data_IF_669608067709
#
_entry.id   IF_669608067709
#
_cell.length_a   1.000
_cell.length_b   1.000
_cell.length_c   1.000
_cell.angle_alpha   90.00
_cell.angle_beta   90.00
_cell.angle_gamma   90.00
#
_symmetry.space_group_name_H-M   'P 1'
#
loop_
_entity.id
_entity.type
_entity.pdbx_description
1 polymer ?
#
# COMPACT_ATOMS: atom_id res chain seq x y z
N UNK A 1 6.25 -10.48 -21.14
CA UNK A 1 4.80 -11.25 -21.66
C UNK A 1 4.36 -11.87 -20.47
N UNK A 2 3.71 -11.67 -19.68
CA UNK A 2 3.64 -12.17 -18.59
C UNK A 2 2.69 -13.48 -18.77
N UNK A 3 2.94 -14.61 -18.43
CA UNK A 3 2.33 -15.74 -18.51
C UNK A 3 1.47 -16.16 -17.72
N UNK A 4 0.85 -15.34 -16.27
CA UNK A 4 -0.12 -15.13 -15.21
C UNK A 4 -1.61 -15.08 -15.87
N UNK A 5 -1.50 -13.66 -17.01
CA UNK A 5 -2.97 -13.22 -17.42
C UNK A 5 -3.53 -14.34 -18.37
N UNK A 6 -2.94 -14.69 -18.78
CA UNK A 6 -3.67 -15.60 -20.20
C UNK A 6 -4.81 -16.90 -19.21
N UNK A 7 -4.29 -17.36 -17.94
CA UNK A 7 -4.77 -18.30 -17.24
C UNK A 7 -6.37 -17.45 -16.57
N UNK A 8 -5.37 -16.56 -16.20
CA UNK A 8 -7.00 -15.80 -14.87
C UNK A 8 -7.78 -15.33 -16.53
N UNK A 9 -7.87 -15.34 -17.45
CA UNK A 9 -9.04 -15.08 -18.23
C UNK A 9 -9.66 -16.30 -18.89
N UNK A 10 -8.70 -17.56 -18.86
CA UNK A 10 -9.55 -19.00 -18.95
C UNK A 10 -10.53 -19.24 -18.01
N UNK A 11 -9.84 -18.92 -16.25
CA UNK A 11 -10.91 -19.00 -15.68
C UNK A 11 -11.91 -17.94 -15.87
N UNK A 12 -12.30 -17.14 -15.94
CA UNK A 12 -13.13 -16.05 -16.18
C UNK A 12 -14.22 -16.77 -17.03
N UNK A 13 -13.80 -16.87 -18.28
CA UNK A 13 -14.13 -17.24 -19.17
C UNK A 13 -15.20 -19.08 -18.83
N UNK A 14 -14.65 -19.35 -17.73
CA UNK A 14 -15.30 -20.79 -17.52
C UNK A 14 -16.66 -20.69 -16.48
N UNK A 15 -16.12 -19.29 -15.66
CA UNK A 15 -17.40 -19.04 -14.46
C UNK A 15 -18.37 -18.48 -15.47
N UNK A 16 -18.37 -17.98 -16.89
CA UNK A 16 -19.48 -16.93 -17.67
C UNK A 16 -19.73 -18.21 -18.54
N UNK A 17 -19.73 -19.09 -18.42
CA UNK A 17 -19.97 -20.32 -19.45
C UNK A 17 -20.61 -21.95 -18.20
N UNK A 18 -20.41 -20.72 -17.00
CA UNK A 18 -21.30 -21.72 -15.91
C UNK A 18 -22.67 -21.58 -16.42
N UNK A 19 -23.43 -22.49 -16.21
CA UNK A 19 -25.01 -22.68 -16.28
C UNK A 19 -25.45 -22.11 -15.00
N UNK A 20 -24.81 -22.40 -14.27
CA UNK A 20 -25.82 -22.00 -12.85
C UNK A 20 -25.26 -19.92 -12.77
N UNK A 21 -24.80 -20.19 -13.24
CA UNK A 21 -24.29 -18.31 -13.27
C UNK A 21 -25.34 -17.60 -14.47
N UNK A 22 -26.19 -17.45 -14.07
CA UNK A 22 -27.50 -17.02 -15.44
C UNK A 22 -27.38 -15.32 -14.84
N UNK A 23 -27.09 -14.47 -13.75
CA UNK A 23 -26.97 -13.50 -13.22
C UNK A 23 -25.58 -12.85 -14.05
N UNK A 24 -24.83 -13.11 -14.26
CA UNK A 24 -23.09 -12.46 -14.28
C UNK A 24 -23.63 -12.37 -16.31
N UNK A 25 -23.19 -11.25 -16.83
CA UNK A 25 -23.01 -10.84 -17.93
C UNK A 25 -21.96 -10.71 -18.23
N UNK A 26 -20.85 -10.14 -17.87
CA UNK A 26 -19.56 -9.94 -18.09
C UNK A 26 -18.56 -9.15 -16.78
N UNK A 27 -17.43 -8.74 -17.12
CA UNK A 27 -16.77 -8.64 -15.87
C UNK A 27 -16.05 -7.22 -16.48
N UNK A 28 -15.82 -6.62 -15.50
CA UNK A 28 -14.89 -4.74 -15.73
C UNK A 28 -13.69 -5.12 -14.83
N UNK A 29 -12.75 -4.72 -15.53
CA UNK A 29 -11.64 -4.26 -15.24
C UNK A 29 -10.96 -3.21 -15.05
N UNK A 30 -11.49 -2.60 -14.12
CA UNK A 30 -10.64 -1.17 -13.12
C UNK A 30 -9.07 -0.77 -13.48
N UNK A 31 -8.01 -0.22 -13.87
CA UNK A 31 -6.68 -0.12 -13.97
C UNK A 31 -6.64 1.09 -13.85
N UNK A 32 -5.37 1.78 -12.74
CA UNK A 32 -4.93 2.62 -12.56
C UNK A 32 -3.74 3.05 -13.74
N UNK A 33 -3.65 1.86 -14.19
CA UNK A 33 -2.30 1.96 -15.68
C UNK A 33 -3.26 2.22 -16.64
N UNK A 34 -2.95 3.63 -17.80
CA UNK A 34 -4.06 4.29 -18.46
C UNK A 34 -2.84 2.85 -19.94
N UNK A 35 -1.84 2.74 -20.50
CA UNK A 35 -1.53 1.70 -21.00
C UNK A 35 -2.08 0.36 -20.65
N UNK A 36 -2.22 0.23 -19.92
CA UNK A 36 -2.86 -1.49 -18.91
C UNK A 36 -4.38 -1.91 -19.99
N UNK A 37 -5.15 -0.58 -19.87
CA UNK A 37 -6.59 -0.68 -20.10
C UNK A 37 -6.75 -1.08 -21.42
N UNK A 38 -6.77 -0.72 -22.61
CA UNK A 38 -6.62 -1.14 -24.10
C UNK A 38 -5.89 -2.54 -24.40
N UNK A 39 -4.85 -2.86 -23.70
CA UNK A 39 -4.16 -3.62 -23.46
C UNK A 39 -4.90 -5.14 -23.18
N UNK A 40 -5.58 -5.01 -21.92
CA UNK A 40 -6.94 -5.60 -21.25
C UNK A 40 -8.26 -5.93 -22.14
N UNK A 41 -8.09 -4.50 -22.79
CA UNK A 41 -9.65 -5.03 -23.99
C UNK A 41 -8.78 -5.64 -25.09
N UNK A 42 -7.98 -5.57 -25.33
CA UNK A 42 -7.43 -6.37 -26.42
C UNK A 42 -7.50 -8.01 -26.31
N UNK A 43 -7.12 -8.02 -25.00
CA UNK A 43 -6.98 -9.55 -24.44
C UNK A 43 -8.26 -10.24 -24.35
N UNK A 44 -9.10 -9.63 -23.75
CA UNK A 44 -10.00 -10.20 -23.79
C UNK A 44 -11.33 -10.49 -24.71
N UNK A 45 -11.12 -9.51 -25.78
CA UNK A 45 -11.93 -9.59 -27.36
C UNK A 45 -10.41 -10.84 -28.03
N UNK A 46 -9.55 -11.44 -28.37
CA UNK A 46 -8.95 -12.33 -28.43
C UNK A 46 -9.26 -13.72 -27.48
N UNK A 47 -9.51 -13.56 -26.61
CA UNK A 47 -9.60 -14.66 -25.77
C UNK A 47 -11.32 -14.96 -25.72
N UNK A 48 -11.87 -14.55 -26.23
CA UNK A 48 -13.65 -14.51 -26.15
C UNK A 48 -14.29 -14.52 -25.20
N UNK A 49 -13.84 -13.52 -24.21
CA UNK A 49 -14.20 -13.23 -22.90
C UNK A 49 -15.45 -11.74 -22.95
N UNK A 50 -16.41 -12.03 -22.29
CA UNK A 50 -17.33 -10.53 -22.59
C UNK A 50 -17.02 -10.30 -21.48
N UNK A 51 -16.22 -8.70 -21.87
CA UNK A 51 -15.86 -7.28 -20.25
C UNK A 51 -15.50 -6.30 -21.29
N UNK A 52 -15.53 -5.45 -20.53
CA UNK A 52 -14.54 -4.34 -20.20
C UNK A 52 -13.25 -3.91 -19.39
N UNK A 53 -13.10 -3.19 -20.32
CA UNK A 53 -11.62 -3.00 -19.26
C UNK A 53 -11.61 -1.08 -19.61
N UNK A 54 -12.01 -0.32 -18.63
CA UNK A 54 -11.77 1.23 -17.96
C UNK A 54 -10.36 1.58 -17.53
N UNK A 55 -9.82 2.54 -17.59
CA UNK A 55 -8.57 2.84 -16.96
C UNK A 55 -9.76 4.13 -16.09
N UNK A 56 -9.58 4.04 -15.12
CA UNK A 56 -10.06 5.20 -13.63
C UNK A 56 -8.71 5.79 -13.40
N UNK A 57 -8.61 7.12 -13.78
CA UNK A 57 -7.28 8.02 -13.04
C UNK A 57 -8.11 7.96 -11.63
N UNK A 58 -6.92 7.82 -10.61
CA UNK A 58 -6.94 8.13 -9.87
C UNK A 58 -8.16 9.55 -9.68
N UNK A 59 -8.90 9.82 -8.31
CA UNK A 59 -9.44 10.76 -8.45
C UNK A 59 -8.79 12.49 -8.43
N UNK A 60 -8.04 12.38 -9.38
CA UNK A 60 -7.05 13.44 -9.62
C UNK A 60 -6.43 13.86 -11.31
N UNK A 61 -7.01 13.29 -11.96
CA UNK A 61 -7.31 13.99 -13.46
C UNK A 61 -7.68 15.77 -13.44
N UNK A 62 -7.15 16.29 -12.63
CA UNK A 62 -7.51 17.78 -12.77
C UNK A 62 -5.99 18.12 -12.48
N UNK A 63 -5.79 19.03 -13.38
CA UNK A 63 -4.85 19.64 -13.71
C UNK A 63 -3.85 20.11 -12.29
N UNK A 64 -3.01 19.31 -11.27
CA UNK A 64 -2.56 20.09 -9.91
C UNK A 64 -1.16 20.01 -10.18
N UNK A 65 -0.48 21.06 -10.70
CA UNK A 65 1.08 21.61 -10.28
C UNK A 65 0.94 21.44 -8.86
N UNK A 66 2.02 20.91 -8.83
CA UNK A 66 2.73 20.74 -7.08
C UNK A 66 2.31 19.09 -6.56
N UNK A 67 2.83 17.74 -6.77
CA UNK A 67 3.85 17.49 -6.55
C UNK A 67 4.26 16.33 -7.94
N UNK A 68 4.24 16.33 -9.06
CA UNK A 68 4.24 15.68 -10.06
C UNK A 68 6.46 15.04 -9.78
N UNK A 69 7.02 15.63 -9.06
CA UNK A 69 8.39 15.27 -8.82
C UNK A 69 8.83 14.87 -8.11
N UNK A 70 8.00 14.42 -6.56
CA UNK A 70 8.18 13.56 -5.76
C UNK A 70 8.36 12.51 -6.18
N UNK A 71 9.64 11.57 -5.65
CA UNK A 71 9.79 10.50 -5.69
C UNK A 71 8.93 9.63 -4.87
N UNK A 72 8.34 8.58 -5.31
CA UNK A 72 7.25 7.40 -4.91
C UNK A 72 8.12 6.30 -4.57
N UNK A 73 8.04 5.70 -3.35
CA UNK A 73 8.75 4.17 -3.02
C UNK A 73 7.66 3.87 -1.72
N UNK A 74 8.02 2.56 -1.22
CA UNK A 74 7.70 2.13 -0.64
C UNK A 74 8.31 1.89 0.84
N UNK A 75 7.86 2.94 2.04
CA UNK A 75 8.21 2.77 3.16
C UNK A 75 8.05 1.81 4.07
N UNK A 76 8.76 1.59 4.05
CA UNK A 76 8.56 0.06 5.87
C UNK A 76 8.82 0.62 7.50
N UNK A 77 8.05 0.84 8.08
CA UNK A 77 7.96 1.68 9.26
C UNK A 77 8.21 -0.08 10.46
N UNK A 78 8.58 -0.26 11.49
CA UNK A 78 8.86 -1.27 12.23
C UNK A 78 9.57 -1.04 14.03
N UNK A 79 9.11 -1.08 14.66
CA UNK A 79 9.93 -1.41 16.11
C UNK A 79 11.40 -1.87 15.44
N UNK A 80 12.19 -1.44 17.07
CA UNK A 80 13.72 -1.36 16.73
C UNK A 80 13.65 -2.85 16.68
N UNK A 81 14.84 -3.29 15.85
CA UNK A 81 15.57 -4.47 15.88
C UNK A 81 15.61 -5.33 17.37
N UNK A 82 16.58 -5.21 18.03
CA UNK A 82 17.22 -5.23 19.31
C UNK A 82 15.18 -5.41 20.05
N UNK A 83 14.41 -4.89 19.72
CA UNK A 83 12.99 -5.19 20.43
C UNK A 83 11.54 -5.43 19.69
N UNK A 84 11.77 -6.12 18.65
CA UNK A 84 10.69 -5.98 17.50
C UNK A 84 9.73 -6.04 17.92
N UNK A 85 9.27 -6.61 19.23
CA UNK A 85 7.98 -6.93 19.85
C UNK A 85 7.20 -5.36 20.30
N UNK A 86 7.90 -4.78 20.64
CA UNK A 86 7.90 -3.06 21.07
C UNK A 86 6.89 -2.47 20.69
N UNK A 87 6.48 -2.46 19.71
CA UNK A 87 4.62 -2.34 19.37
C UNK A 87 3.71 -2.96 19.72
N UNK A 88 4.10 -4.32 20.10
CA UNK A 88 2.93 -5.20 20.42
C UNK A 88 1.67 -4.94 19.76
N UNK A 89 2.06 -5.41 18.81
CA UNK A 89 1.16 -4.67 17.28
C UNK A 89 0.12 -6.10 17.46
N UNK A 90 -1.09 -5.07 17.06
CA UNK A 90 -2.68 -5.99 17.01
C UNK A 90 -2.95 -5.44 16.08
N UNK A 91 -3.54 -6.46 14.88
CA UNK A 91 -4.37 -6.07 14.14
C UNK A 91 -5.75 -4.99 14.19
N UNK A 92 -7.05 -5.03 15.41
CA UNK A 92 -7.30 -4.43 15.48
C UNK A 92 -7.62 -3.40 16.08
N UNK A 93 -6.42 -3.09 17.53
CA UNK A 93 -6.56 -2.08 17.67
C UNK A 93 -5.30 -1.36 16.97
N UNK A 94 -5.29 -1.61 16.13
CA UNK A 94 -4.25 -0.49 14.72
C UNK A 94 -5.32 -0.05 13.99
N UNK A 95 -6.40 -1.31 13.32
CA UNK A 95 -7.44 -0.67 12.34
C UNK A 95 -7.90 0.20 13.16
N UNK A 96 -8.79 0.11 14.64
CA UNK A 96 -9.31 0.68 15.26
C UNK A 96 -8.65 2.07 15.54
N UNK A 97 -7.80 2.27 15.74
CA UNK A 97 -6.93 3.39 16.29
C UNK A 97 -6.53 4.04 14.87
N UNK A 98 -6.53 4.07 13.43
CA UNK A 98 -6.41 4.50 12.35
C UNK A 98 -7.82 5.00 12.08
N UNK A 99 -8.61 4.21 12.10
CA UNK A 99 -10.00 4.79 11.62
C UNK A 99 -10.44 6.04 11.93
N UNK A 100 -10.08 6.41 13.72
CA UNK A 100 -10.23 7.30 14.65
C UNK A 100 -9.60 8.27 14.48
N UNK A 101 -8.34 8.48 13.75
CA UNK A 101 -7.64 9.55 13.29
C UNK A 101 -7.36 9.96 12.36
N UNK A 102 -8.09 9.47 11.25
CA UNK A 102 -8.41 9.35 9.69
C UNK A 102 -9.26 9.22 9.32
N UNK A 103 -10.70 10.34 9.19
CA UNK A 103 -11.75 10.23 8.95
C UNK A 103 -11.97 9.70 7.33
N UNK A 104 -12.57 8.43 7.07
CA UNK A 104 -12.31 8.49 5.22
C UNK A 104 -11.50 7.03 5.40
N UNK A 105 -10.71 7.39 6.48
CA UNK A 105 -9.88 6.10 6.05
C UNK A 105 -10.75 4.42 5.93
N UNK A 106 -10.08 3.40 5.34
CA UNK A 106 -10.23 2.07 5.11
C UNK A 106 -9.15 1.12 5.77
N UNK A 107 -9.93 0.09 6.88
CA UNK A 107 -9.15 -1.18 6.83
C UNK A 107 -9.72 -2.36 6.78
N UNK A 108 -8.67 -3.26 5.84
CA UNK A 108 -9.64 -4.49 5.43
C UNK A 108 -8.95 -5.61 5.77
N UNK A 109 -9.08 -6.97 6.49
CA UNK A 109 -8.16 -7.79 6.01
C UNK A 109 -8.03 -8.65 5.10
N UNK A 110 -6.58 -9.00 5.03
CA UNK A 110 -6.29 -9.94 3.58
C UNK A 110 -5.52 -10.76 4.17
N UNK A 111 -5.83 -12.09 3.69
CA UNK A 111 -5.29 -13.59 3.92
C UNK A 111 -6.30 -14.54 3.32
N UNK A 112 -6.01 -15.89 3.05
CA UNK A 112 -6.92 -16.98 2.56
C UNK A 112 -6.97 -17.65 4.09
N UNK A 113 -7.41 -18.42 4.68
CA UNK A 113 -7.04 -19.75 5.77
C UNK A 113 -6.55 -20.57 4.92
N UNK A 114 -4.50 -20.66 4.80
CA UNK A 114 -4.19 -21.46 4.06
C UNK A 114 -2.81 -21.84 5.28
N UNK A 115 -1.98 -23.24 5.25
CA UNK A 115 -1.75 -23.48 6.20
C UNK A 115 -0.41 -22.59 6.78
N UNK A 116 0.35 -21.72 5.68
CA UNK A 116 0.60 -20.39 6.55
C UNK A 116 0.34 -19.12 6.18
N UNK A 117 -0.96 -19.13 6.85
CA UNK A 117 -1.54 -17.55 6.97
C UNK A 117 -0.48 -16.60 7.00
N UNK A 118 -0.29 -15.61 5.96
CA UNK A 118 0.54 -14.10 6.43
C UNK A 118 -0.89 -13.65 6.71
N UNK A 119 -1.50 -13.24 7.73
CA UNK A 119 -2.33 -12.43 8.16
C UNK A 119 -1.87 -10.89 7.81
N UNK A 120 -2.49 -10.74 6.99
CA UNK A 120 -2.14 -8.79 6.77
C UNK A 120 -3.40 -8.03 6.70
N UNK A 121 -3.19 -6.56 7.05
CA UNK A 121 -4.52 -5.55 6.89
C UNK A 121 -3.84 -4.26 5.54
N UNK A 122 -4.68 -4.36 4.95
CA UNK A 122 -4.64 -3.54 4.15
C UNK A 122 -5.58 -2.43 4.91
N UNK A 123 -4.53 -1.16 4.39
CA UNK A 123 -5.28 0.32 4.91
C UNK A 123 -5.19 1.27 3.96
N UNK A 124 -6.14 2.32 3.92
CA UNK A 124 -6.59 3.52 2.93
C UNK A 124 -6.51 4.67 3.60
N UNK A 125 -5.98 5.75 3.76
CA UNK A 125 -5.95 6.62 4.04
C UNK A 125 -6.07 7.78 3.19
N UNK A 126 -7.25 8.78 3.54
CA UNK A 126 -7.19 9.76 2.88
C UNK A 126 -6.46 10.86 3.34
N UNK A 127 -5.92 11.38 2.85
CA UNK A 127 -4.34 12.92 3.26
C UNK A 127 -4.84 14.18 3.12
N UNK A 128 -6.05 14.54 2.28
CA UNK A 128 -6.73 15.92 1.66
C UNK A 128 -6.00 16.06 0.25
N UNK A 129 -6.69 17.48 0.13
CA UNK A 129 -6.12 17.83 -0.89
C UNK A 129 -6.42 16.77 -2.49
N UNK A 130 -7.69 15.67 -2.41
CA UNK A 130 -7.56 14.57 -3.32
C UNK A 130 -6.47 13.69 -2.60
N UNK A 131 -5.43 13.30 -2.30
CA UNK A 131 -4.68 12.37 -2.09
C UNK A 131 -4.78 11.41 -1.13
N UNK A 132 -4.21 10.51 -0.94
CA UNK A 132 -4.68 8.90 -0.52
C UNK A 132 -3.28 8.38 -0.36
N UNK A 133 -3.35 7.66 0.74
CA UNK A 133 -1.99 6.98 1.07
C UNK A 133 -2.55 5.54 1.22
N UNK A 134 -1.96 4.36 0.51
CA UNK A 134 -2.17 3.04 0.53
C UNK A 134 -1.37 2.32 1.50
N UNK A 135 -1.42 1.24 2.38
CA UNK A 135 -0.65 0.86 3.08
C UNK A 135 -1.01 -0.70 3.66
N UNK A 136 -0.14 -1.40 4.04
CA UNK A 136 -0.08 -2.95 4.54
C UNK A 136 0.32 -2.91 5.61
N UNK A 137 -0.69 -3.38 6.69
CA UNK A 137 0.33 -3.66 8.00
C UNK A 137 0.48 -5.74 7.85
N UNK A 138 1.71 -5.91 8.09
CA UNK A 138 1.62 -7.49 8.07
C UNK A 138 2.41 -7.68 9.97
N UNK A 139 2.15 -8.99 10.38
CA UNK A 139 2.80 -9.36 11.84
C UNK A 139 2.89 -11.24 11.13
N UNK A 140 4.12 -11.06 11.02
CA UNK A 140 4.75 -12.47 10.57
C UNK A 140 5.01 -13.41 11.82
N UNK A 141 4.96 -12.41 13.51
CA UNK A 141 4.69 -13.78 14.23
C UNK A 141 3.82 -12.63 15.39
N UNK A 142 2.73 -13.07 16.42
CA UNK A 142 2.26 -12.29 17.14
C UNK A 142 3.11 -11.82 17.76
N UNK A 143 2.41 -10.22 17.62
CA UNK A 143 2.67 -8.84 18.31
C UNK A 143 3.82 -8.64 17.49
N UNK A 144 4.46 -9.05 16.62
CA UNK A 144 5.99 -8.70 15.96
C UNK A 144 5.20 -7.92 14.13
N UNK A 145 5.25 -6.76 13.74
CA UNK A 145 5.22 -6.50 12.35
C UNK A 145 5.52 -5.33 12.00
N UNK A 146 5.21 -4.78 10.89
CA UNK A 146 5.71 -3.58 10.19
C UNK A 146 4.82 -3.03 9.50
N UNK A 147 4.64 -1.87 9.32
CA UNK A 147 3.62 -1.32 8.56
C UNK A 147 3.98 -0.64 7.45
N UNK A 148 3.86 -0.85 6.16
CA UNK A 148 4.11 -0.31 4.81
C UNK A 148 3.63 0.70 4.37
N UNK A 149 3.94 1.88 3.65
CA UNK A 149 3.64 3.16 3.06
C UNK A 149 3.63 2.47 1.43
N UNK A 150 2.82 2.18 0.79
CA UNK A 150 2.84 1.24 -0.59
C UNK A 150 3.38 2.96 -1.54
N UNK A 151 3.74 3.01 -2.49
CA UNK A 151 4.13 3.57 -3.72
C UNK A 151 3.70 5.39 -2.39
N UNK A 152 4.74 6.14 -1.61
CA UNK A 152 4.10 6.98 -1.28
C UNK A 152 5.22 8.18 -1.44
N UNK A 153 4.69 9.09 -1.03
CA UNK A 153 5.85 10.04 -1.40
C UNK A 153 6.18 10.71 0.32
N UNK A 154 7.75 11.32 0.33
CA UNK A 154 8.42 11.21 2.01
C UNK A 154 7.36 12.14 2.66
N UNK A 155 6.17 12.39 2.39
CA UNK A 155 5.53 13.79 2.74
C UNK A 155 3.75 12.71 3.38
N UNK A 156 3.41 11.83 2.50
CA UNK A 156 2.53 10.96 2.58
C UNK A 156 2.82 9.99 3.43
N UNK A 157 3.99 9.49 3.35
CA UNK A 157 4.77 8.51 4.62
C UNK A 157 4.63 9.26 5.84
N UNK A 158 5.18 10.51 5.92
CA UNK A 158 5.18 10.84 7.29
C UNK A 158 3.90 11.58 8.14
N UNK A 159 2.85 11.57 7.53
CA UNK A 159 1.48 11.54 7.92
C UNK A 159 1.36 10.37 8.51
N UNK A 160 1.16 9.09 7.94
CA UNK A 160 1.55 7.91 9.02
C UNK A 160 2.83 7.05 9.71
N UNK A 161 3.82 7.77 9.55
CA UNK A 161 5.06 7.48 10.84
C UNK A 161 4.45 8.23 11.81
N UNK A 162 4.19 9.83 11.69
CA UNK A 162 3.94 10.63 13.06
C UNK A 162 2.75 9.94 13.83
N UNK A 163 1.46 9.29 12.94
CA UNK A 163 0.19 9.12 13.67
C UNK A 163 0.33 7.43 14.43
N UNK A 164 1.85 6.83 14.04
CA UNK A 164 2.31 5.34 14.47
C UNK A 164 3.32 6.37 15.81
N UNK A 165 4.01 7.22 15.39
CA UNK A 165 4.75 7.22 16.73
C UNK A 165 3.71 8.34 17.90
N UNK A 166 3.28 9.19 17.27
CA UNK A 166 2.15 9.81 18.02
C UNK A 166 1.25 9.16 19.40
N UNK A 167 0.65 7.89 18.73
CA UNK A 167 -0.35 7.67 18.98
C UNK A 167 -0.06 6.17 19.40
N UNK A 168 0.06 5.61 18.46
CA UNK A 168 0.34 3.82 17.81
C UNK A 168 1.16 3.15 19.04
N UNK A 169 2.90 3.80 18.41
CA UNK A 169 3.64 3.41 19.89
C UNK A 169 4.41 4.74 20.01
N UNK A 170 3.94 5.37 21.02
CA UNK A 170 3.99 6.23 21.63
C UNK A 170 5.03 6.51 22.42
N UNK A 171 6.03 6.34 21.91
CA UNK A 171 7.73 6.12 22.51
C UNK A 171 8.70 7.14 21.39
N UNK A 172 9.42 7.82 21.86
CA UNK A 172 10.53 8.36 21.22
C UNK A 172 11.27 7.65 20.77
N UNK A 173 11.84 6.74 20.66
CA UNK A 173 12.58 5.99 19.90
C UNK A 173 12.11 4.77 19.34
N UNK A 174 10.81 4.44 18.95
CA UNK A 174 10.51 2.90 18.53
C UNK A 174 10.07 2.94 17.31
N UNK A 175 10.21 4.23 16.26
CA UNK A 175 9.88 3.69 15.11
C UNK A 175 11.31 4.09 14.45
N UNK A 176 11.32 3.18 13.83
CA UNK A 176 12.70 2.88 12.54
C UNK A 176 11.86 2.60 11.40
N UNK A 177 12.49 2.90 10.07
CA UNK A 177 12.07 2.71 9.00
C UNK A 177 13.54 2.18 7.58
N UNK A 178 12.89 1.88 6.94
CA UNK A 178 13.54 1.45 5.39
C UNK A 178 12.86 1.94 4.61
N UNK A 179 13.60 1.98 3.26
CA UNK A 179 12.57 2.14 2.00
C UNK A 179 12.93 0.95 1.24
N UNK A 180 12.05 0.30 0.18
CA UNK A 180 12.42 -0.66 -1.12
C UNK A 180 13.86 -0.61 -2.01
N UNK A 181 13.96 1.13 -1.89
CA UNK A 181 15.03 1.12 -2.76
C UNK A 181 16.48 1.12 -1.88
N UNK A 182 16.03 1.66 -0.74
CA UNK A 182 17.43 1.04 0.30
C UNK A 182 17.82 -0.41 0.49
N UNK A 183 17.10 -1.42 0.37
CA UNK A 183 16.83 -2.14 0.28
C UNK A 183 17.57 -3.49 -0.70
N UNK A 184 17.14 -2.59 -2.01
CA UNK A 184 17.20 -3.02 -3.27
C UNK A 184 19.12 -2.95 -3.95
N UNK A 185 19.81 -1.72 -2.68
CA UNK A 185 20.93 -1.25 -2.80
C UNK A 185 21.77 -2.47 -2.23
N UNK A 186 21.12 -3.24 -0.95
CA UNK A 186 21.35 -3.90 -0.08
C UNK A 186 21.83 -3.27 1.47
N UNK A 187 21.26 -1.93 1.14
CA UNK A 187 21.66 -1.29 2.76
C UNK A 187 20.71 -1.82 4.24
N UNK A 188 21.52 -1.95 4.80
CA UNK A 188 21.15 -2.66 6.30
C UNK A 188 20.76 -1.93 7.47
N UNK A 189 21.16 -0.83 7.53
CA UNK A 189 20.79 0.39 8.23
C UNK A 189 19.73 0.79 8.49
N UNK A 190 18.95 1.05 9.38
CA UNK A 190 17.48 1.35 9.20
C UNK A 190 17.68 2.89 9.69
N UNK A 191 16.59 4.16 8.82
CA UNK A 191 16.39 5.09 9.94
C UNK A 191 15.67 5.10 10.79
N UNK A 192 15.65 6.23 11.81
CA UNK A 192 14.78 6.28 13.08
C UNK A 192 13.74 7.69 12.70
N UNK A 193 12.67 7.48 12.81
CA UNK A 193 11.81 8.50 12.81
C UNK A 193 12.75 9.71 13.86
N UNK A 194 12.38 10.87 14.06
CA UNK A 194 12.62 11.88 15.00
C UNK A 194 11.62 11.77 16.09
N UNK A 195 12.42 11.54 17.41
CA UNK A 195 11.22 11.82 18.54
C UNK A 195 10.24 12.46 18.79
N UNK A 196 10.97 13.36 18.15
CA UNK A 196 9.87 14.86 18.04
C UNK A 196 9.35 15.75 16.67
N UNK A 197 8.87 17.18 17.17
CA UNK A 197 8.80 17.47 15.62
C UNK A 197 7.11 17.31 15.27
N UNK A 198 7.16 17.50 14.04
CA UNK A 198 5.85 17.88 13.45
C UNK A 198 5.69 16.93 11.92
N UNK A 199 4.98 16.65 11.31
CA UNK A 199 5.27 16.31 9.98
C UNK A 199 5.68 16.48 9.11
N UNK A 200 6.48 17.74 8.84
CA UNK A 200 7.21 18.34 8.03
C UNK A 200 9.11 17.83 8.20
N UNK A 201 9.31 17.86 9.35
CA UNK A 201 10.31 17.18 10.03
C UNK A 201 10.68 15.62 9.74
N UNK A 202 9.39 15.03 9.67
CA UNK A 202 9.73 13.61 9.59
C UNK A 202 9.38 13.42 7.85
N UNK A 203 8.68 14.15 7.18
CA UNK A 203 9.07 14.25 5.97
C UNK A 203 10.18 14.83 5.12
N UNK A 204 11.08 15.71 5.63
CA UNK A 204 12.42 16.01 4.97
C UNK A 204 13.51 14.32 5.73
N UNK A 205 13.29 14.20 6.63
CA UNK A 205 13.78 12.89 7.46
C UNK A 205 13.79 11.54 6.49
N UNK A 206 12.52 11.24 5.44
CA UNK A 206 12.30 10.28 4.82
C UNK A 206 13.05 10.89 3.33
N UNK A 207 12.52 12.06 2.81
CA UNK A 207 13.33 12.59 2.10
C UNK A 207 14.91 12.59 1.86
N UNK A 208 15.67 12.73 2.61
CA UNK A 208 16.92 12.47 2.56
C UNK A 208 17.46 11.65 2.63
N UNK A 209 16.65 10.43 3.17
CA UNK A 209 16.73 9.27 2.90
C UNK A 209 16.62 8.20 1.50
N UNK A 210 15.74 9.29 1.01
CA UNK A 210 15.59 8.69 -0.32
C UNK A 210 16.78 9.11 -1.60
N UNK A 211 16.66 10.51 -1.20
CA UNK A 211 17.71 11.53 -1.98
C UNK A 211 19.24 10.80 -2.17
N UNK A 212 19.47 10.32 -0.77
CA UNK A 212 20.88 9.93 -0.71
C UNK A 212 21.12 8.31 -1.39
N UNK A 213 20.05 7.81 -1.41
CA UNK A 213 20.13 6.22 -2.55
C UNK A 213 19.77 6.95 -3.97
N UNK A 214 20.04 8.06 -4.48
CA UNK A 214 20.10 8.80 -5.54
C UNK A 214 20.95 8.57 -6.27
N UNK A 215 22.36 8.74 -5.51
CA UNK A 215 23.82 9.30 -5.48
C UNK A 215 24.95 7.98 -6.08
#
# INVERSE_FOLDING_TARGET
>A
MYRGEASELARYRADLADPRNDEIRGFEIITHDKPAAPDWQSMMAMSGVNGNARYVPYAGDHPLMTDEAARRVTFSFAAPVDNAAAWNLDFDDFAMGLLRAFPGASATRQGEPGPHPCDALRIEIPLGGGAWLEGLVTMPYPKVGSVLALTASAAEAAALARWIRDFYAPSPDLVYFTSDVALDQGATAYGQIPPSGDTRVIARVLQEHIDDMDE
#
